data_IF_087579399831
#
_entry.id   IF_087579399831
#
_cell.length_a   1.000
_cell.length_b   1.000
_cell.length_c   1.000
_cell.angle_alpha   90.00
_cell.angle_beta   90.00
_cell.angle_gamma   90.00
#
_symmetry.space_group_name_H-M   'P 1'
#
loop_
_entity.id
_entity.type
_entity.pdbx_description
1 polymer ?
#
# COMPACT_ATOMS: atom_id res chain seq x y z
N UNK A 1 28.64 -37.91 -21.31
CA UNK A 1 27.47 -37.69 -21.68
C UNK A 1 26.50 -37.21 -21.49
N UNK A 2 25.75 -37.78 -20.92
CA UNK A 2 24.60 -37.66 -19.86
C UNK A 2 25.00 -37.24 -18.35
N UNK A 3 26.10 -37.14 -18.23
CA UNK A 3 26.22 -36.62 -16.67
C UNK A 3 26.20 -34.81 -16.99
N UNK A 4 27.03 -34.86 -18.03
CA UNK A 4 27.32 -33.15 -18.67
C UNK A 4 25.30 -32.69 -18.99
N UNK A 5 24.82 -33.38 -19.66
CA UNK A 5 23.41 -32.71 -20.21
C UNK A 5 22.74 -32.87 -18.31
N UNK A 6 22.62 -33.54 -17.73
CA UNK A 6 21.84 -33.70 -16.52
C UNK A 6 22.41 -32.22 -15.77
N UNK A 7 24.10 -32.05 -15.49
CA UNK A 7 23.86 -31.02 -15.08
C UNK A 7 23.76 -29.76 -15.77
N UNK A 8 23.66 -29.34 -17.05
CA UNK A 8 22.88 -28.12 -17.12
C UNK A 8 21.56 -28.57 -17.19
N UNK A 9 21.35 -29.15 -17.44
CA UNK A 9 19.73 -29.05 -16.68
C UNK A 9 19.24 -28.87 -15.46
N UNK A 10 20.30 -28.92 -14.39
CA UNK A 10 20.68 -29.02 -13.11
C UNK A 10 20.13 -27.40 -12.85
N UNK A 11 21.22 -26.97 -13.51
CA UNK A 11 21.72 -25.52 -13.78
C UNK A 11 20.76 -24.40 -14.57
N UNK A 12 20.31 -24.92 -15.22
CA UNK A 12 19.31 -23.74 -15.95
C UNK A 12 17.70 -24.16 -15.46
N UNK A 13 17.52 -25.02 -14.47
CA UNK A 13 16.60 -24.96 -13.33
C UNK A 13 16.78 -24.22 -12.57
N UNK A 14 18.08 -24.36 -11.74
CA UNK A 14 18.26 -23.62 -10.76
C UNK A 14 18.14 -21.89 -11.34
N UNK A 15 18.68 -21.74 -12.22
CA UNK A 15 18.47 -19.88 -12.89
C UNK A 15 17.21 -20.03 -12.89
N UNK A 16 16.34 -21.05 -13.57
CA UNK A 16 15.00 -20.36 -13.49
C UNK A 16 14.07 -20.06 -12.14
N UNK A 17 14.21 -20.92 -11.48
CA UNK A 17 14.15 -21.14 -10.39
C UNK A 17 14.15 -19.20 -9.42
N UNK A 18 15.54 -18.89 -9.77
CA UNK A 18 16.15 -17.78 -9.15
C UNK A 18 15.00 -16.23 -9.53
N UNK A 19 15.11 -17.12 -10.74
CA UNK A 19 14.49 -15.83 -11.83
C UNK A 19 12.84 -15.73 -11.36
N UNK A 20 12.14 -16.72 -11.23
CA UNK A 20 11.13 -16.72 -11.11
C UNK A 20 10.76 -15.86 -9.48
N UNK A 21 11.67 -16.48 -8.60
CA UNK A 21 12.02 -15.49 -7.08
C UNK A 21 12.17 -14.21 -7.15
N UNK A 22 12.91 -13.75 -8.30
CA UNK A 22 13.59 -12.23 -8.26
C UNK A 22 12.25 -11.75 -8.89
N UNK A 23 11.78 -12.22 -9.85
CA UNK A 23 10.05 -11.32 -10.18
C UNK A 23 8.79 -11.05 -9.42
N UNK A 24 8.45 -12.01 -8.89
CA UNK A 24 7.42 -12.21 -7.78
C UNK A 24 8.16 -10.96 -6.43
N UNK A 25 9.77 -10.99 -6.33
CA UNK A 25 9.88 -9.78 -5.16
C UNK A 25 9.57 -8.97 -5.63
N UNK A 26 10.36 -8.25 -7.23
CA UNK A 26 9.90 -7.28 -7.94
C UNK A 26 8.32 -6.47 -8.10
N UNK A 27 7.78 -7.90 -8.58
CA UNK A 27 6.45 -7.42 -8.41
C UNK A 27 5.68 -7.18 -7.22
N UNK A 28 5.99 -7.64 -5.91
CA UNK A 28 5.47 -7.17 -5.09
C UNK A 28 5.77 -6.11 -4.46
N UNK A 29 7.16 -5.59 -4.18
CA UNK A 29 7.39 -3.91 -4.64
C UNK A 29 6.73 -3.02 -5.29
N UNK A 30 6.48 -3.10 -6.32
CA UNK A 30 5.84 -2.55 -7.37
C UNK A 30 4.02 -2.16 -6.68
N UNK A 31 3.87 -3.47 -6.61
CA UNK A 31 2.37 -3.23 -5.49
C UNK A 31 2.02 -2.91 -4.40
N UNK A 32 3.35 -2.64 -4.01
CA UNK A 32 3.22 -2.13 -2.88
C UNK A 32 3.51 -0.65 -2.78
N UNK A 33 4.21 0.02 -3.75
CA UNK A 33 4.62 1.40 -4.08
C UNK A 33 3.35 1.67 -5.06
N UNK A 34 2.79 1.27 -5.16
CA UNK A 34 1.14 1.73 -6.05
C UNK A 34 0.48 1.93 -5.19
N UNK A 35 0.29 0.96 -4.14
CA UNK A 35 -0.98 0.54 -3.12
C UNK A 35 -0.64 2.29 -2.00
N UNK A 36 0.78 2.20 -1.49
CA UNK A 36 0.94 3.14 -0.71
C UNK A 36 0.76 4.81 -1.51
N UNK A 37 0.95 4.72 -2.97
CA UNK A 37 0.88 6.33 -3.72
C UNK A 37 -0.85 6.41 -3.83
N UNK A 38 -1.76 5.74 -4.04
CA UNK A 38 -2.95 5.53 -4.26
C UNK A 38 -3.05 5.96 -2.93
N UNK A 39 -3.09 5.69 -1.75
CA UNK A 39 -3.28 5.88 -0.44
C UNK A 39 -2.92 7.28 -0.10
N UNK A 40 -1.75 7.62 -0.21
CA UNK A 40 -1.56 8.62 -0.05
C UNK A 40 -1.78 9.93 -0.64
N UNK A 41 -2.67 9.56 -1.81
CA UNK A 41 -3.36 10.78 -2.39
C UNK A 41 -4.65 11.27 -2.01
N UNK A 42 -5.26 9.75 -1.99
CA UNK A 42 -6.28 9.92 -0.94
C UNK A 42 -6.23 10.70 0.48
N UNK A 43 -5.32 10.38 1.19
CA UNK A 43 -4.90 10.98 2.44
C UNK A 43 -4.77 12.51 2.54
N UNK A 44 -4.05 12.83 1.21
CA UNK A 44 -3.72 14.27 0.76
C UNK A 44 -5.29 15.14 0.01
N UNK A 45 -5.83 14.24 -0.33
CA UNK A 45 -7.50 14.88 -0.88
C UNK A 45 -8.35 15.22 0.97
N UNK A 46 -8.29 14.36 1.41
CA UNK A 46 -9.21 13.81 2.87
C UNK A 46 -8.89 15.07 3.88
N UNK A 47 -7.44 15.35 3.82
CA UNK A 47 -6.82 16.69 4.71
C UNK A 47 -7.45 17.80 3.62
N UNK A 48 -7.22 18.36 2.97
CA UNK A 48 -7.87 19.49 2.04
C UNK A 48 -9.17 19.67 2.50
N UNK A 49 -10.48 18.81 2.43
CA UNK A 49 -11.90 18.99 2.95
C UNK A 49 -11.38 18.90 4.61
N UNK A 50 -10.87 18.25 5.80
CA UNK A 50 -10.38 18.43 6.76
C UNK A 50 -10.22 19.97 7.04
N UNK A 51 -9.18 20.58 6.06
CA UNK A 51 -8.53 21.82 6.59
C UNK A 51 -10.06 23.06 6.27
N UNK A 52 -10.82 22.92 5.27
CA UNK A 52 -12.11 24.18 5.36
C UNK A 52 -12.71 23.86 6.58
N UNK A 53 -12.52 25.69 6.98
CA UNK A 53 -13.24 25.97 7.59
C UNK A 53 -14.28 26.91 7.21
N UNK A 54 -15.39 26.75 6.41
CA UNK A 54 -16.53 26.92 6.33
C UNK A 54 -17.51 27.09 7.22
N UNK A 55 -18.05 28.51 7.54
CA UNK A 55 -18.10 28.89 8.50
C UNK A 55 -20.11 29.20 8.06
N UNK A 56 -21.30 28.24 8.14
CA UNK A 56 -22.69 28.42 8.11
C UNK A 56 -23.13 29.88 8.47
N UNK A 57 -24.38 30.18 7.44
CA UNK A 57 -24.68 31.35 7.38
C UNK A 57 -26.06 31.42 7.95
N UNK A 58 -26.72 30.73 8.06
CA UNK A 58 -28.34 29.67 8.40
C UNK A 58 -28.07 28.14 9.04
N UNK A 59 -29.07 28.04 9.41
CA UNK A 59 -29.66 26.65 10.05
C UNK A 59 -29.49 25.71 8.75
N UNK A 60 -29.89 25.89 8.07
CA UNK A 60 -29.96 24.77 6.57
C UNK A 60 -28.50 24.92 6.39
N UNK A 61 -27.50 25.59 5.89
CA UNK A 61 -26.09 25.29 5.85
C UNK A 61 -25.41 24.78 6.65
N UNK A 62 -25.74 24.98 8.25
CA UNK A 62 -25.14 24.10 8.96
C UNK A 62 -25.52 23.11 8.94
N UNK A 63 -27.01 22.13 8.84
CA UNK A 63 -26.96 21.40 8.64
C UNK A 63 -26.66 20.56 7.43
N UNK A 64 -26.46 20.81 6.21
CA UNK A 64 -25.63 20.43 5.19
C UNK A 64 -23.97 20.07 5.72
N UNK A 65 -23.22 21.45 5.97
CA UNK A 65 -22.10 21.17 6.83
C UNK A 65 -21.53 20.17 7.59
N UNK A 66 -23.12 19.74 8.82
CA UNK A 66 -22.76 18.39 9.40
C UNK A 66 -22.87 17.23 8.93
N UNK A 67 -23.57 17.51 7.51
CA UNK A 67 -24.03 15.77 6.95
C UNK A 67 -22.68 15.80 6.18
N UNK A 68 -22.00 16.55 5.40
CA UNK A 68 -20.77 16.29 4.48
C UNK A 68 -19.87 15.79 5.63
N UNK A 69 -19.98 16.14 7.27
CA UNK A 69 -19.24 15.89 7.84
C UNK A 69 -19.20 14.71 8.62
N UNK A 70 -19.88 13.92 8.71
CA UNK A 70 -20.83 12.71 8.71
C UNK A 70 -20.35 11.84 7.29
N UNK A 71 -20.69 11.99 6.58
CA UNK A 71 -20.36 11.13 4.75
C UNK A 71 -18.18 10.87 5.05
N UNK A 72 -17.91 12.37 5.61
CA UNK A 72 -16.59 12.69 5.42
C UNK A 72 -15.70 11.19 6.58
N UNK A 73 -16.32 11.30 7.89
CA UNK A 73 -16.14 10.48 8.72
C UNK A 73 -16.25 8.50 8.64
N UNK A 74 -17.29 8.22 7.46
CA UNK A 74 -17.96 7.15 7.06
C UNK A 74 -17.15 6.85 6.02
N UNK A 75 -16.35 7.79 5.14
CA UNK A 75 -15.29 7.78 4.14
C UNK A 75 -13.81 7.15 4.74
N UNK A 76 -13.57 7.61 5.96
CA UNK A 76 -12.34 7.55 6.54
C UNK A 76 -11.91 6.19 7.09
N UNK A 77 -13.47 6.21 7.66
CA UNK A 77 -13.80 4.70 8.30
C UNK A 77 -13.24 3.29 7.27
N UNK A 78 -14.47 3.69 6.25
CA UNK A 78 -14.21 2.89 5.20
C UNK A 78 -12.72 2.42 4.67
N UNK A 79 -12.10 3.42 4.64
CA UNK A 79 -10.71 3.01 4.32
C UNK A 79 -9.69 2.20 5.46
N UNK A 80 -10.20 1.77 6.37
CA UNK A 80 -9.51 1.06 6.87
C UNK A 80 -8.95 -0.07 6.72
N UNK A 81 -9.69 -1.08 5.81
CA UNK A 81 -9.10 -2.27 5.20
C UNK A 81 -8.34 -2.40 3.88
N UNK A 82 -8.45 -0.77 3.45
CA UNK A 82 -7.03 -0.83 2.62
C UNK A 82 -5.77 -0.66 3.22
N UNK A 83 -5.57 0.23 4.43
CA UNK A 83 -4.52 0.50 5.38
C UNK A 83 -3.83 -0.81 5.94
N UNK A 84 -5.09 -1.58 6.24
CA UNK A 84 -4.86 -3.27 6.61
C UNK A 84 -4.39 -4.04 5.59
N UNK A 85 -4.76 -3.80 4.29
CA UNK A 85 -3.86 -4.52 3.24
C UNK A 85 -2.78 -4.24 2.69
N UNK A 86 -2.45 -3.07 3.31
CA UNK A 86 -0.89 -2.29 2.52
C UNK A 86 -0.01 -2.78 3.66
N UNK A 87 -0.61 -2.75 4.91
CA UNK A 87 0.62 -3.08 6.23
C UNK A 87 0.52 -4.52 5.83
N UNK A 88 -0.24 -5.64 5.81
CA UNK A 88 -0.10 -6.54 5.45
C UNK A 88 0.86 -7.28 4.15
N UNK A 89 0.65 -6.22 2.96
CA UNK A 89 1.52 -7.29 1.86
C UNK A 89 3.27 -6.38 2.29
N UNK A 90 3.09 -5.48 3.05
CA UNK A 90 4.36 -4.53 3.34
C UNK A 90 5.11 -5.92 4.41
N UNK A 91 4.19 -6.20 5.20
CA UNK A 91 5.24 -7.50 6.41
C UNK A 91 5.62 -8.53 5.74
N UNK A 92 4.40 -9.23 4.71
CA UNK A 92 5.10 -10.31 3.67
C UNK A 92 6.08 -10.01 3.13
N UNK A 93 6.39 -8.66 2.58
CA UNK A 93 7.86 -7.76 1.29
C UNK A 93 9.22 -8.29 2.76
N UNK A 94 8.89 -8.09 3.37
CA UNK A 94 10.35 -7.87 4.91
C UNK A 94 10.36 -8.87 5.29
N UNK A 95 9.21 -9.74 5.29
CA UNK A 95 9.56 -11.24 5.83
C UNK A 95 10.49 -12.17 4.85
N UNK A 96 10.32 -11.52 3.51
CA UNK A 96 10.51 -12.23 2.30
C UNK A 96 12.31 -11.67 1.80
N UNK A 97 12.34 -10.68 2.40
CA UNK A 97 13.52 -9.61 2.08
C UNK A 97 13.68 -8.64 3.14
N UNK A 98 14.38 -8.53 4.44
CA UNK A 98 14.66 -7.84 4.90
C UNK A 98 15.20 -6.44 5.12
N UNK A 99 16.29 -6.31 3.88
CA UNK A 99 16.47 -5.36 3.29
C UNK A 99 16.20 -4.68 2.60
N UNK A 100 14.56 -4.87 2.67
CA UNK A 100 14.04 -4.11 2.16
C UNK A 100 13.66 -2.24 3.46
N UNK A 101 14.54 -1.23 3.46
CA UNK A 101 14.34 -0.21 4.25
C UNK A 101 13.05 0.67 3.88
N UNK A 102 13.23 0.79 2.55
CA UNK A 102 12.52 1.71 2.37
C UNK A 102 10.42 1.46 2.25
N UNK A 103 10.13 -0.38 2.63
CA UNK A 103 9.04 -0.63 2.70
C UNK A 103 8.81 -0.02 4.01
N UNK A 104 9.95 -0.42 5.39
CA UNK A 104 9.45 -0.42 6.48
C UNK A 104 9.46 1.33 7.12
N UNK A 105 10.32 2.30 6.05
CA UNK A 105 9.79 3.50 6.01
C UNK A 105 7.98 4.43 5.63
N UNK A 106 7.85 3.48 5.03
CA UNK A 106 6.83 3.81 4.26
C UNK A 106 5.43 3.30 5.17
N UNK A 107 6.05 1.81 5.48
CA UNK A 107 4.79 0.86 6.06
C UNK A 107 4.47 1.44 7.80
N UNK A 108 4.95 2.65 7.87
CA UNK A 108 5.14 3.04 9.63
C UNK A 108 4.97 4.34 9.70
N UNK A 109 5.31 5.25 7.90
CA UNK A 109 4.18 6.28 8.12
C UNK A 109 2.69 5.96 8.18
N UNK A 110 2.46 5.25 7.46
CA UNK A 110 0.25 5.02 7.13
C UNK A 110 0.00 4.02 8.53
N UNK A 111 0.92 4.16 9.43
CA UNK A 111 0.30 3.55 10.46
C UNK A 111 0.79 4.72 11.82
N UNK A 112 0.80 6.00 11.50
CA UNK A 112 1.01 6.81 12.29
C UNK A 112 -0.76 8.25 11.94
N UNK A 113 -1.36 7.86 10.90
CA UNK A 113 -2.07 8.32 10.77
C UNK A 113 -3.43 8.04 10.73
#
# INVERSE_FOLDING_TARGET
MIKELVKMHDELRQKSAARIEEAEQTQGHQMFDGAVKNLQTWIDKTKLVLVDNTRPVDVSSAEELLKKHYELNDDISGKKYEFDYIRDLGQRLLQKNSALEDIRLHGQLTCLM
#
